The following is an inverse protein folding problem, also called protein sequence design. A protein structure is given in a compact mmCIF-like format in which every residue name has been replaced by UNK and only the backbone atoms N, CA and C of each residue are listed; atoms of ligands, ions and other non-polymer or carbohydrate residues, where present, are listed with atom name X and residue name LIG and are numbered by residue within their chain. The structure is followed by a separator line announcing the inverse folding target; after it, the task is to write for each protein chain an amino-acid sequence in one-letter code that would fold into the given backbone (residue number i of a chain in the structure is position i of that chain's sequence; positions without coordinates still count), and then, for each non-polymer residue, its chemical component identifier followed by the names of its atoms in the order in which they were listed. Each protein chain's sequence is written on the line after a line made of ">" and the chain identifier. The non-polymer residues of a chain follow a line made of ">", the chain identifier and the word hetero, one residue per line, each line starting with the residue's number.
data_IF_163630810625
#
_entry.id   IF_163630810625
#
_cell.length_a   1.000
_cell.length_b   1.000
_cell.length_c   1.000
_cell.angle_alpha   90.00
_cell.angle_beta   90.00
_cell.angle_gamma   90.00
#
_symmetry.space_group_name_H-M   'P 1'
#
loop_
_entity.id
_entity.type
_entity.pdbx_description
1 polymer ?
#
# COMPACT_ATOMS: atom_id res chain seq x y z
N UNK A 1 10.39 -8.15 -1.54
CA UNK A 1 9.30 -8.76 -1.74
C UNK A 1 8.25 -7.78 -2.49
N UNK A 2 7.61 -8.65 -2.71
CA UNK A 2 6.72 -7.87 -3.93
C UNK A 2 4.88 -8.39 -4.18
N UNK A 3 4.08 -7.85 -4.08
CA UNK A 3 2.66 -7.78 -3.92
C UNK A 3 1.71 -6.73 -5.27
N UNK A 4 1.05 -7.98 -5.81
CA UNK A 4 0.27 -7.84 -6.76
C UNK A 4 -1.43 -7.43 -6.00
N UNK A 5 -1.67 -6.59 -6.02
CA UNK A 5 -2.83 -5.86 -5.76
C UNK A 5 -4.03 -5.86 -6.77
N UNK A 6 -5.16 -6.11 -6.75
CA UNK A 6 -6.37 -5.37 -7.35
C UNK A 6 -7.78 -5.11 -6.44
N UNK A 7 -7.69 -3.64 -6.71
CA UNK A 7 -8.71 -3.07 -5.51
C UNK A 7 -10.09 -3.38 -6.69
N UNK A 8 -10.94 -3.47 -5.84
CA UNK A 8 -12.50 -3.42 -6.71
C UNK A 8 -12.26 -1.73 -7.18
N UNK A 9 -12.79 -2.08 -8.61
CA UNK A 9 -12.95 -0.61 -9.40
C UNK A 9 -14.64 -0.38 -8.88
N UNK A 10 -14.80 1.38 -8.87
CA UNK A 10 -13.63 2.27 -9.39
C UNK A 10 -12.76 2.44 -8.13
N UNK A 11 -11.32 2.70 -8.55
CA UNK A 11 -9.84 2.60 -7.67
C UNK A 11 -9.22 3.84 -8.44
N UNK A 12 -9.42 5.25 -7.51
CA UNK A 12 -7.81 6.17 -8.54
C UNK A 12 -7.00 5.98 -7.33
N UNK A 13 -5.80 5.56 -7.60
CA UNK A 13 -4.59 5.34 -6.74
C UNK A 13 -4.27 7.07 -6.25
N UNK A 14 -4.33 7.56 -7.82
CA UNK A 14 -3.52 8.91 -7.61
C UNK A 14 -4.33 9.89 -6.00
N UNK A 15 -5.83 9.71 -6.63
CA UNK A 15 -6.54 10.57 -5.33
C UNK A 15 -5.99 10.10 -4.18
N UNK A 16 -6.42 8.12 -4.12
CA UNK A 16 -5.97 7.85 -2.42
C UNK A 16 -4.71 8.20 -2.35
N UNK A 17 -3.72 7.96 -2.73
CA UNK A 17 -2.40 8.39 -2.50
C UNK A 17 -2.17 9.71 -1.81
N UNK A 18 -2.81 10.86 -3.16
CA UNK A 18 -3.13 12.37 -2.18
C UNK A 18 -3.53 12.88 -1.18
N UNK A 19 -4.92 11.74 -1.04
CA UNK A 19 -5.92 11.71 0.85
C UNK A 19 -5.00 11.41 1.81
N UNK A 20 -3.82 9.93 1.18
CA UNK A 20 -2.85 10.22 2.71
C UNK A 20 -2.64 11.13 3.29
N UNK A 21 -2.32 12.25 2.96
CA UNK A 21 -1.35 13.28 3.81
C UNK A 21 -2.50 13.85 4.60
N UNK A 22 -3.85 13.77 4.82
CA UNK A 22 -4.42 13.92 6.19
C UNK A 22 -4.99 13.04 6.94
N UNK A 23 -4.57 11.81 7.21
CA UNK A 23 -4.30 10.93 8.02
C UNK A 23 -3.18 10.38 8.33
N UNK A 24 -1.91 10.45 8.11
CA UNK A 24 -0.77 9.87 8.51
C UNK A 24 0.10 11.04 8.21
N UNK A 25 1.42 11.23 9.25
CA UNK A 25 2.61 11.76 8.99
C UNK A 25 3.49 10.39 8.05
N UNK A 26 3.14 9.70 8.32
CA UNK A 26 4.18 8.05 7.83
C UNK A 26 3.41 7.73 6.29
N UNK A 27 2.83 8.65 6.02
CA UNK A 27 2.84 8.39 4.12
C UNK A 27 3.19 9.53 3.69
N UNK A 28 4.68 8.67 2.67
CA UNK A 28 5.05 9.95 1.60
C UNK A 28 4.32 9.39 0.12
N UNK A 29 3.69 10.81 -0.63
CA UNK A 29 3.20 10.48 -1.52
C UNK A 29 4.34 10.97 -2.70
N UNK A 30 5.77 10.49 -3.56
CA UNK A 30 6.33 11.31 -4.16
C UNK A 30 6.61 10.61 -5.70
N UNK A 31 6.72 11.24 -6.90
CA UNK A 31 7.22 10.65 -7.78
C UNK A 31 6.61 9.62 -8.53
N UNK A 32 4.87 10.00 -8.01
CA UNK A 32 3.77 8.69 -8.10
C UNK A 32 3.88 7.41 -7.18
N UNK A 33 4.93 7.47 -6.68
CA UNK A 33 4.89 6.62 -5.32
C UNK A 33 4.69 6.86 -4.11
N UNK A 34 3.77 5.71 -3.22
CA UNK A 34 3.30 6.37 -1.96
C UNK A 34 4.16 4.69 -0.47
N UNK A 35 4.96 5.68 -0.10
CA UNK A 35 6.04 5.50 0.98
C UNK A 35 4.61 4.98 2.06
N UNK A 36 5.17 3.97 2.96
CA UNK A 36 4.42 3.84 3.99
C UNK A 36 5.37 3.28 5.01
N UNK A 37 5.54 3.29 6.38
CA UNK A 37 6.24 2.46 7.27
C UNK A 37 4.88 2.04 8.05
N UNK A 38 5.08 0.96 8.40
CA UNK A 38 3.88 0.14 9.54
C UNK A 38 4.70 -1.20 10.07
N UNK A 39 3.57 -1.64 10.79
CA UNK A 39 4.57 -2.48 11.81
C UNK A 39 3.28 -3.78 11.40
N UNK A 40 4.48 -5.13 11.38
CA UNK A 40 3.48 -6.92 10.91
C UNK A 40 4.06 -6.93 11.98
N UNK A 41 3.35 -7.60 13.31
CA UNK A 41 3.69 -8.29 14.54
C UNK A 41 4.76 -7.09 15.38
N UNK A 42 5.78 -7.65 15.46
CA UNK A 42 6.51 -6.24 15.93
C UNK A 42 7.99 -5.85 14.99
N UNK A 43 7.85 -6.78 13.78
CA UNK A 43 8.69 -5.95 12.90
C UNK A 43 8.49 -4.63 11.98
N UNK A 44 9.11 -3.49 12.10
CA UNK A 44 8.44 -2.55 11.21
C UNK A 44 9.11 -2.87 9.73
N UNK A 45 8.28 -2.30 8.80
CA UNK A 45 8.46 -2.45 7.61
C UNK A 45 8.26 -1.26 6.96
N UNK A 46 8.98 -1.00 5.52
CA UNK A 46 8.75 0.31 4.89
C UNK A 46 8.11 -0.46 3.46
N UNK A 47 7.24 0.03 2.93
CA UNK A 47 6.35 -0.95 2.00
C UNK A 47 6.62 0.81 1.09
N UNK A 48 6.79 0.49 -0.44
CA UNK A 48 6.11 1.41 -1.70
C UNK A 48 5.07 1.14 -2.45
N UNK A 49 4.36 1.51 -2.75
CA UNK A 49 3.16 1.37 -3.48
C UNK A 49 2.72 2.22 -5.04
N UNK A 50 2.96 1.41 -6.13
CA UNK A 50 2.67 2.26 -7.30
C UNK A 50 1.37 1.77 -7.88
N UNK A 51 0.25 2.48 -8.21
CA UNK A 51 -0.91 2.25 -8.90
C UNK A 51 -0.72 2.95 -10.09
N UNK A 52 -1.81 1.47 -10.81
CA UNK A 52 -1.95 2.01 -12.53
C UNK A 52 -2.74 2.87 -12.91
N UNK A 53 -2.50 3.02 -14.26
CA UNK A 53 -3.52 4.64 -14.25
C UNK A 53 -5.12 4.47 -14.59
N UNK A 54 -6.10 3.18 -14.49
CA UNK A 54 -7.51 3.05 -15.17
C UNK A 54 -8.22 2.45 -13.90
N UNK A 55 -8.72 3.24 -13.25
CA UNK A 55 -9.49 3.27 -12.49
C UNK A 55 -10.64 2.10 -12.19
N UNK A 56 -10.73 1.29 -13.39
CA UNK A 56 -11.86 0.95 -13.86
C UNK A 56 -11.55 -0.52 -13.67
N UNK A 57 -10.14 -0.66 -14.00
CA UNK A 57 -9.62 -2.21 -13.74
C UNK A 57 -8.09 -1.57 -12.89
N UNK A 58 -7.85 -1.45 -11.71
CA UNK A 58 -7.10 -0.79 -11.07
C UNK A 58 -6.07 -1.69 -10.66
N UNK A 59 -4.62 -1.49 -10.66
CA UNK A 59 -3.52 -2.54 -10.28
C UNK A 59 -2.42 -1.98 -9.45
N UNK A 60 -2.23 -2.37 -8.41
CA UNK A 60 -1.34 -1.69 -7.26
C UNK A 60 -0.27 -2.96 -7.25
N UNK A 61 1.15 -2.57 -7.56
CA UNK A 61 2.05 -2.69 -7.36
C UNK A 61 2.84 -2.43 -6.27
N UNK A 62 3.13 -3.88 -4.59
CA UNK A 62 3.42 -3.10 -3.66
C UNK A 62 4.95 -3.98 -3.32
N UNK A 63 6.13 -2.91 -2.84
CA UNK A 63 7.28 -3.52 -2.41
C UNK A 63 7.87 -3.65 -1.13
N UNK A 64 8.15 -3.95 -0.66
CA UNK A 64 8.55 -4.41 0.76
C UNK A 64 10.39 -3.53 0.36
N UNK A 65 10.76 -2.17 0.76
CA UNK A 65 11.96 -2.02 0.71
C UNK A 65 13.09 -1.88 1.59
N UNK A 66 12.33 -2.43 2.76
CA UNK A 66 13.03 -2.51 3.82
C UNK A 66 12.30 -2.94 5.22
N UNK A 67 12.84 -3.79 6.28
CA UNK A 67 12.03 -4.18 7.27
C UNK A 67 13.51 -4.39 8.44
N UNK A 68 12.82 -4.11 9.40
CA UNK A 68 13.67 -4.06 10.46
C UNK A 68 12.81 -5.28 11.32
N UNK A 69 13.13 -6.53 11.44
CA UNK A 69 12.56 -7.65 12.50
C UNK A 69 12.09 -9.03 11.30
N UNK A 70 11.69 -9.72 12.53
CA UNK A 70 11.20 -10.97 11.18
C UNK A 70 9.41 -10.80 10.99
N UNK A 71 9.04 -10.78 10.10
CA UNK A 71 7.74 -10.56 10.56
C UNK A 71 6.58 -11.55 9.34
N UNK A 72 5.52 -11.74 9.18
CA UNK A 72 4.90 -12.68 8.54
C UNK A 72 4.13 -12.34 7.22
N UNK A 73 4.17 -12.65 6.06
CA UNK A 73 4.40 -12.19 4.55
C UNK A 73 2.31 -11.82 4.50
N UNK A 74 2.04 -13.12 5.20
CA UNK A 74 -0.07 -13.43 5.46
C UNK A 74 0.06 -11.90 5.99
N UNK A 75 0.21 -11.86 7.35
CA UNK A 75 -0.05 -10.73 7.93
C UNK A 75 0.04 -9.27 7.26
N UNK A 76 1.03 -9.16 6.79
CA UNK A 76 1.64 -8.07 6.09
C UNK A 76 0.87 -7.91 4.83
N UNK A 77 0.49 -9.10 3.71
CA UNK A 77 -0.86 -9.26 2.64
C UNK A 77 -1.90 -8.12 2.91
N UNK A 78 -2.43 -9.34 4.40
CA UNK A 78 -4.21 -9.22 5.01
C UNK A 78 -4.03 -7.40 5.46
N UNK A 79 -3.14 -6.80 5.65
CA UNK A 79 -1.91 -5.41 5.99
C UNK A 79 -2.33 -4.65 5.26
N UNK A 80 -1.65 -4.80 4.11
CA UNK A 80 -1.37 -4.00 2.61
C UNK A 80 -3.17 -3.92 1.99
N UNK A 81 -3.78 -4.75 1.74
CA UNK A 81 -5.13 -5.20 1.37
C UNK A 81 -6.15 -4.06 2.09
N UNK A 82 -6.33 -4.10 3.68
CA UNK A 82 -7.31 -3.16 4.44
C UNK A 82 -6.08 -1.67 4.14
N UNK A 83 -5.08 -1.62 4.24
CA UNK A 83 -4.72 -0.05 4.22
C UNK A 83 -5.29 0.51 2.80
N UNK A 84 -4.81 -0.54 1.43
CA UNK A 84 -5.27 -0.11 0.51
C UNK A 84 -6.91 -0.61 -0.27
N UNK A 85 -7.49 -0.33 0.86
CA UNK A 85 -9.12 -0.85 0.84
C UNK A 85 -9.06 -1.58 -0.25
N UNK A 86 -8.68 -2.79 -0.74
CA UNK A 86 -8.43 -3.53 -1.85
C UNK A 86 -9.95 -4.29 -2.11
N UNK A 87 -10.40 -4.88 -0.81
CA UNK A 87 -11.46 -5.75 -0.53
C UNK A 87 -13.14 -5.07 -0.68
N UNK A 88 -13.15 -3.42 -0.30
CA UNK A 88 -14.17 -2.63 0.13
C UNK A 88 -15.49 -2.81 -0.56
N UNK A 89 -16.69 -3.29 0.04
CA UNK A 89 -18.04 -2.91 -0.66
C UNK A 89 -18.78 -2.96 0.81
#
# INVERSE_FOLDING_TARGET
>A
MKYLLRPNPPYDFALTADATRYYSVLHQFRDGRLWHALRVGEARVLVVVTGGRDPDAPVLETEVVAAQGDFDEKQLEVKLRRWLDVDAH
#
